data_IF_052267582207
#
_entry.id   IF_052267582207
#
_cell.length_a   1.000
_cell.length_b   1.000
_cell.length_c   1.000
_cell.angle_alpha   90.00
_cell.angle_beta   90.00
_cell.angle_gamma   90.00
#
_symmetry.space_group_name_H-M   'P 1'
#
loop_
_entity.id
_entity.type
_entity.pdbx_description
1 polymer ?
#
# COMPACT_ATOMS: atom_id res chain seq x y z
N UNK A 1 21.72 8.93 -4.11
CA UNK A 1 22.89 9.26 -3.12
C UNK A 1 22.78 7.57 -2.42
N UNK A 2 23.72 7.69 -1.59
CA UNK A 2 24.42 6.14 -1.11
C UNK A 2 24.91 6.53 0.19
N UNK A 3 23.79 7.14 1.48
CA UNK A 3 24.68 7.14 2.65
C UNK A 3 25.07 6.27 3.60
N UNK A 4 26.10 6.84 4.03
CA UNK A 4 26.81 5.61 5.26
C UNK A 4 26.18 4.81 6.66
N UNK A 5 24.70 5.86 7.17
CA UNK A 5 24.05 5.41 7.82
C UNK A 5 22.69 5.86 7.63
N UNK A 6 22.28 5.41 8.86
CA UNK A 6 20.49 5.92 8.79
C UNK A 6 19.90 7.57 9.23
N UNK A 7 21.02 7.95 10.29
CA UNK A 7 20.82 9.38 10.42
C UNK A 7 21.13 10.26 9.04
N UNK A 8 21.90 9.80 8.51
CA UNK A 8 22.51 10.93 7.33
C UNK A 8 21.81 10.21 6.17
N UNK A 9 21.26 9.55 5.83
CA UNK A 9 19.91 8.86 4.86
C UNK A 9 18.94 9.92 5.18
N UNK A 10 17.87 10.14 6.32
CA UNK A 10 17.26 10.36 6.84
C UNK A 10 17.35 12.15 7.16
N UNK A 11 18.32 12.95 7.41
CA UNK A 11 18.57 14.47 7.25
C UNK A 11 18.83 14.80 5.84
N UNK A 12 19.55 13.89 4.35
CA UNK A 12 19.04 14.02 3.40
C UNK A 12 17.66 14.12 3.07
N UNK A 13 17.10 13.00 3.11
CA UNK A 13 15.26 13.14 3.09
C UNK A 13 14.47 14.11 3.78
N UNK A 14 15.20 14.75 4.56
CA UNK A 14 14.66 16.14 5.37
C UNK A 14 15.19 17.30 4.50
N UNK A 15 16.15 17.55 4.43
CA UNK A 15 16.95 18.43 3.12
C UNK A 15 16.26 18.35 1.82
N UNK A 16 16.16 17.41 1.51
CA UNK A 16 15.08 17.34 -0.03
C UNK A 16 13.87 17.75 0.01
N UNK A 17 13.53 17.22 0.91
CA UNK A 17 11.62 17.91 0.99
C UNK A 17 11.43 19.05 1.60
N UNK A 18 12.59 19.70 2.26
CA UNK A 18 12.74 21.20 2.42
C UNK A 18 12.90 22.01 1.65
N UNK A 19 13.49 21.70 0.69
CA UNK A 19 13.73 22.24 -0.58
C UNK A 19 12.69 22.58 -1.94
N UNK A 20 12.04 22.07 -1.67
CA UNK A 20 10.42 21.48 -2.01
C UNK A 20 11.11 21.62 -3.89
N UNK A 21 11.95 21.10 -3.93
CA UNK A 21 12.26 20.89 -5.42
C UNK A 21 11.98 19.66 -5.99
N UNK A 22 11.74 19.03 -5.36
CA UNK A 22 11.59 17.14 -6.04
C UNK A 22 9.88 16.81 -5.47
N UNK A 23 9.48 16.77 -6.56
CA UNK A 23 8.10 15.52 -6.29
C UNK A 23 7.51 14.71 -5.87
N UNK A 24 9.04 13.46 -5.75
CA UNK A 24 8.59 12.28 -4.96
C UNK A 24 10.60 12.11 -4.57
N UNK A 25 10.09 11.41 -3.60
CA UNK A 25 11.58 10.58 -2.53
C UNK A 25 10.94 9.81 -2.32
N UNK A 26 12.12 8.71 -2.75
CA UNK A 26 11.83 7.55 -2.22
C UNK A 26 13.15 6.67 -1.78
N UNK A 27 12.91 6.17 -0.37
CA UNK A 27 13.68 5.51 0.35
C UNK A 27 13.60 4.19 0.45
N UNK A 28 14.49 3.30 0.31
CA UNK A 28 14.50 1.55 -0.13
C UNK A 28 16.07 1.54 0.35
N UNK A 29 15.88 0.31 1.46
CA UNK A 29 14.69 0.41 2.18
C UNK A 29 15.00 1.18 3.98
N UNK A 30 14.15 0.66 4.33
CA UNK A 30 13.77 1.30 5.91
C UNK A 30 14.75 0.53 6.80
N UNK A 31 14.79 -1.15 5.98
CA UNK A 31 15.48 -2.18 6.54
C UNK A 31 17.22 -1.76 6.68
N UNK A 32 17.61 -1.09 5.44
CA UNK A 32 19.28 -0.77 5.28
C UNK A 32 19.19 0.83 6.14
N UNK A 33 18.82 1.00 6.67
CA UNK A 33 18.82 2.86 7.48
C UNK A 33 19.18 2.17 8.64
N UNK A 34 20.73 1.24 9.30
CA UNK A 34 21.25 1.33 10.30
C UNK A 34 21.74 2.40 10.95
N UNK A 35 21.35 2.67 12.06
CA UNK A 35 21.69 3.45 13.31
C UNK A 35 23.17 3.53 13.04
N UNK A 36 23.69 4.86 13.24
CA UNK A 36 25.50 5.12 13.47
C UNK A 36 25.99 4.15 14.44
N UNK A 37 25.48 4.41 15.76
CA UNK A 37 25.69 3.76 16.97
C UNK A 37 26.11 1.99 16.70
N UNK A 38 24.88 1.67 15.82
CA UNK A 38 25.15 -0.04 15.89
C UNK A 38 26.27 -0.37 14.71
N UNK A 39 26.67 1.00 13.89
CA UNK A 39 27.61 0.52 13.04
C UNK A 39 29.11 0.65 13.65
N UNK A 40 28.90 1.25 14.77
CA UNK A 40 30.71 2.02 15.52
C UNK A 40 30.44 1.08 16.39
N UNK A 41 29.35 0.12 16.79
CA UNK A 41 29.81 -1.01 18.15
C UNK A 41 30.43 -1.68 17.46
N UNK A 42 30.66 -3.15 18.47
CA UNK A 42 30.94 -4.48 18.26
C UNK A 42 30.75 -5.50 17.91
N UNK A 43 31.06 -6.73 17.15
CA UNK A 43 30.26 -7.65 16.52
C UNK A 43 29.78 -8.44 18.02
N UNK A 44 27.89 -8.21 17.84
CA UNK A 44 27.86 -8.79 19.20
C UNK A 44 26.82 -7.97 20.28
N UNK A 45 27.18 -7.11 19.93
CA UNK A 45 26.49 -5.82 20.90
C UNK A 45 25.12 -5.93 20.47
N UNK A 46 24.57 -6.06 21.34
CA UNK A 46 22.47 -5.88 21.57
C UNK A 46 22.03 -3.89 21.94
N UNK A 47 21.49 -3.66 20.21
CA UNK A 47 21.26 -2.91 19.81
C UNK A 47 19.66 -2.35 19.63
N UNK A 48 19.17 -3.06 20.97
CA UNK A 48 17.50 -3.50 20.78
C UNK A 48 17.06 -1.81 20.22
N UNK A 49 16.09 -1.75 19.47
CA UNK A 49 15.27 -0.69 19.71
C UNK A 49 16.22 1.00 19.04
N UNK A 50 17.29 0.84 18.48
CA UNK A 50 17.75 1.61 18.08
C UNK A 50 17.55 2.22 16.49
N UNK A 51 17.13 1.11 16.05
CA UNK A 51 16.53 1.85 14.83
C UNK A 51 15.12 2.59 14.92
N UNK A 52 14.24 1.38 16.01
CA UNK A 52 12.84 2.05 16.27
C UNK A 52 12.66 3.41 16.69
N UNK A 53 13.98 4.07 17.73
CA UNK A 53 14.09 5.14 18.14
C UNK A 53 14.41 6.07 16.92
N UNK A 54 15.32 6.11 16.34
CA UNK A 54 15.61 6.76 14.83
C UNK A 54 14.34 7.02 14.26
N UNK A 55 13.47 5.77 13.41
CA UNK A 55 12.68 5.97 12.53
C UNK A 55 11.80 6.88 13.05
N UNK A 56 11.28 7.18 14.22
CA UNK A 56 10.47 7.48 15.74
C UNK A 56 11.11 8.95 15.33
N UNK A 57 12.07 9.49 15.50
CA UNK A 57 12.48 10.77 15.60
C UNK A 57 12.53 11.44 14.46
N UNK A 58 13.00 11.07 13.43
CA UNK A 58 12.75 11.20 11.84
C UNK A 58 11.69 11.43 11.51
N UNK A 59 11.04 10.84 11.13
CA UNK A 59 9.16 11.11 11.31
C UNK A 59 8.78 11.66 11.89
N UNK A 60 8.98 12.67 13.11
CA UNK A 60 8.59 13.40 14.06
C UNK A 60 8.76 14.91 13.09
N UNK A 61 9.96 14.65 12.73
CA UNK A 61 10.87 16.24 11.79
C UNK A 61 10.11 16.00 10.56
N UNK A 62 10.00 15.30 9.90
CA UNK A 62 9.21 14.84 8.27
C UNK A 62 7.96 14.95 8.60
N UNK A 63 6.84 15.09 9.40
CA UNK A 63 5.90 15.40 9.44
C UNK A 63 5.45 16.54 9.29
N UNK A 64 6.71 17.39 9.61
CA UNK A 64 6.39 18.87 9.75
C UNK A 64 6.68 19.38 9.14
N UNK A 65 7.77 18.95 8.24
CA UNK A 65 7.90 19.45 6.77
C UNK A 65 7.22 18.62 5.87
N UNK A 66 6.98 17.75 5.39
CA UNK A 66 6.23 17.53 4.63
C UNK A 66 4.88 18.35 4.37
N UNK A 67 4.30 18.50 5.41
CA UNK A 67 2.84 19.07 5.93
C UNK A 67 3.16 20.50 5.22
N UNK A 68 4.60 21.30 4.98
CA UNK A 68 4.86 23.00 3.90
C UNK A 68 4.99 22.27 2.36
N UNK A 69 5.56 21.11 2.02
CA UNK A 69 6.02 20.87 0.83
C UNK A 69 4.95 20.05 -0.29
N UNK A 70 5.14 20.14 -1.06
CA UNK A 70 4.23 19.29 -2.20
C UNK A 70 4.98 17.91 -2.41
N UNK A 71 6.03 17.61 -1.62
CA UNK A 71 6.65 16.32 -1.76
C UNK A 71 6.57 14.88 -1.39
N UNK A 72 5.87 14.16 -2.25
CA UNK A 72 5.79 12.58 -1.43
C UNK A 72 6.88 11.77 -1.36
N UNK A 73 7.04 11.20 0.08
CA UNK A 73 7.93 10.15 0.57
C UNK A 73 7.37 8.97 0.39
N UNK A 74 7.73 8.44 0.02
CA UNK A 74 7.94 6.65 -0.21
C UNK A 74 8.60 6.00 0.24
N UNK A 75 7.92 5.11 1.44
CA UNK A 75 9.16 4.49 2.26
C UNK A 75 8.91 3.03 2.23
N UNK A 76 10.31 2.19 0.97
CA UNK A 76 10.31 0.92 0.97
C UNK A 76 10.71 -0.06 2.18
N UNK A 77 9.56 -0.94 2.38
CA UNK A 77 9.89 -1.74 4.13
C UNK A 77 10.00 -3.23 3.34
N UNK A 78 10.21 -4.18 4.78
CA UNK A 78 10.39 -5.30 4.44
C UNK A 78 9.54 -5.83 5.67
N UNK A 79 8.90 -6.97 5.29
CA UNK A 79 8.40 -8.10 6.11
C UNK A 79 9.17 -9.00 6.88
N UNK A 80 8.95 -8.58 8.03
CA UNK A 80 9.71 -10.26 9.18
C UNK A 80 8.82 -10.56 9.47
N UNK A 81 8.82 -11.89 9.84
CA UNK A 81 7.94 -12.65 11.05
C UNK A 81 8.58 -12.80 12.21
N UNK A 82 7.72 -12.64 13.28
CA UNK A 82 8.08 -12.68 15.05
C UNK A 82 7.55 -14.11 15.31
N UNK A 83 9.11 -14.74 15.36
CA UNK A 83 8.78 -15.97 16.12
C UNK A 83 8.05 -16.40 17.47
N UNK A 84 7.25 -17.36 17.56
CA UNK A 84 6.76 -17.57 18.89
C UNK A 84 5.23 -16.79 18.89
N UNK A 85 4.89 -15.73 17.65
CA UNK A 85 3.43 -15.60 17.75
C UNK A 85 2.36 -17.11 17.54
N UNK A 86 1.65 -17.14 18.59
CA UNK A 86 0.91 -18.17 18.47
C UNK A 86 -0.89 -17.88 17.45
N UNK A 87 -0.88 -16.86 18.40
CA UNK A 87 -2.11 -15.80 18.11
C UNK A 87 -1.67 -14.45 16.99
N UNK A 88 -2.75 -14.42 16.04
CA UNK A 88 -2.58 -12.99 15.33
C UNK A 88 -1.72 -12.96 14.31
N UNK A 89 -1.15 -11.66 13.68
CA UNK A 89 -0.55 -11.53 12.65
C UNK A 89 0.78 -11.77 12.77
N UNK A 90 1.67 -12.52 12.71
CA UNK A 90 3.02 -12.62 12.80
C UNK A 90 4.15 -11.30 12.24
N UNK A 91 3.58 -10.80 11.69
CA UNK A 91 4.52 -9.84 10.36
C UNK A 91 4.57 -8.85 11.09
N UNK A 92 5.87 -8.56 11.01
CA UNK A 92 6.38 -7.21 11.51
C UNK A 92 7.14 -6.54 10.97
N UNK A 93 7.10 -5.14 10.54
CA UNK A 93 7.93 -4.40 9.63
C UNK A 93 9.83 -4.11 10.39
N UNK A 94 10.08 -3.76 9.35
CA UNK A 94 11.82 -3.30 10.64
C UNK A 94 11.70 -1.76 10.75
N UNK A 95 12.28 -0.97 11.50
CA UNK A 95 12.65 0.07 12.12
C UNK A 95 10.78 0.59 13.08
N UNK A 96 10.46 -0.50 13.21
CA UNK A 96 9.49 -0.29 14.66
C UNK A 96 7.65 0.23 14.16
N UNK A 97 7.07 0.61 14.97
CA UNK A 97 5.99 0.54 14.63
C UNK A 97 5.23 2.63 14.31
N UNK A 98 6.45 3.23 14.62
CA UNK A 98 6.25 5.17 14.03
C UNK A 98 5.37 4.84 12.62
N UNK A 99 5.91 4.33 11.66
CA UNK A 99 5.72 4.66 10.12
C UNK A 99 4.50 3.83 9.56
N UNK A 100 3.78 3.39 10.35
CA UNK A 100 2.56 2.27 10.10
C UNK A 100 1.39 3.74 11.02
N UNK A 101 1.95 5.02 12.20
CA UNK A 101 1.34 5.50 12.42
C UNK A 101 1.10 6.92 11.16
N UNK A 102 2.25 7.12 10.92
CA UNK A 102 2.98 8.65 9.94
C UNK A 102 2.12 8.35 8.13
N UNK A 103 2.61 7.18 8.07
CA UNK A 103 1.94 7.04 6.85
C UNK A 103 0.78 6.98 6.71
N UNK A 104 0.44 8.20 5.50
CA UNK A 104 -1.15 8.56 4.85
C UNK A 104 -1.46 7.56 4.34
N UNK A 105 -0.94 6.84 3.54
CA UNK A 105 -1.13 5.50 2.83
C UNK A 105 0.07 4.30 2.77
N UNK A 106 -0.40 3.28 3.44
CA UNK A 106 0.13 1.94 3.28
C UNK A 106 -0.24 0.73 2.41
N UNK A 107 0.67 0.45 1.59
CA UNK A 107 0.39 -0.59 0.48
C UNK A 107 1.11 -2.08 1.29
N UNK A 108 0.37 -3.17 0.75
CA UNK A 108 1.08 -4.54 1.03
C UNK A 108 1.34 -5.02 -0.49
N UNK A 109 2.43 -5.14 -1.18
CA UNK A 109 2.74 -5.94 -2.15
C UNK A 109 3.46 -7.47 -2.46
N UNK A 110 2.67 -8.40 -2.45
CA UNK A 110 2.95 -9.63 -2.58
C UNK A 110 2.58 -10.41 -4.08
N UNK A 111 3.79 -11.48 -4.18
CA UNK A 111 4.21 -11.92 -4.88
C UNK A 111 3.06 -12.93 -5.21
N UNK A 112 1.90 -13.29 -5.72
CA UNK A 112 0.94 -14.47 -5.56
C UNK A 112 0.96 -15.94 -5.92
N UNK A 113 1.82 -15.78 -7.71
CA UNK A 113 2.25 -16.82 -8.43
C UNK A 113 3.52 -16.44 -9.32
N UNK A 114 4.07 -17.98 -9.84
CA UNK A 114 5.04 -17.56 -10.60
C UNK A 114 4.57 -17.80 -12.18
N UNK A 115 5.37 -17.26 -12.98
CA UNK A 115 4.56 -17.08 -14.51
C UNK A 115 5.47 -17.97 -15.13
N UNK A 116 4.94 -19.10 -15.61
CA UNK A 116 5.65 -19.71 -16.49
C UNK A 116 5.43 -19.67 -17.81
N UNK A 117 6.84 -19.64 -19.10
CA UNK A 117 6.93 -19.72 -20.62
C UNK A 117 6.62 -21.13 -20.98
N UNK A 118 6.00 -21.34 -21.99
CA UNK A 118 5.68 -22.44 -22.95
C UNK A 118 6.70 -23.47 -22.41
N UNK A 119 8.18 -23.39 -22.35
CA UNK A 119 9.11 -24.36 -21.84
C UNK A 119 8.90 -24.70 -20.71
N UNK A 120 8.55 -24.41 -19.82
CA UNK A 120 8.79 -24.08 -18.28
C UNK A 120 9.07 -23.58 -17.81
N UNK A 121 10.06 -22.64 -18.22
CA UNK A 121 11.11 -21.48 -17.47
C UNK A 121 10.22 -20.78 -16.92
N UNK A 122 10.93 -19.63 -15.52
CA UNK A 122 10.04 -18.58 -15.27
C UNK A 122 10.04 -17.50 -16.20
N UNK A 123 9.11 -17.01 -16.19
CA UNK A 123 9.64 -15.68 -17.10
C UNK A 123 8.35 -14.57 -16.20
N UNK A 124 8.10 -14.73 -15.60
CA UNK A 124 7.81 -13.55 -14.59
C UNK A 124 7.25 -13.91 -13.49
N UNK A 125 6.40 -12.70 -12.42
CA UNK A 125 5.34 -13.23 -11.49
C UNK A 125 4.36 -12.87 -11.15
N UNK A 126 3.20 -12.99 -10.81
CA UNK A 126 1.94 -12.54 -10.43
C UNK A 126 2.07 -11.74 -9.35
N UNK A 127 1.54 -10.21 -9.15
CA UNK A 127 1.68 -9.84 -7.92
C UNK A 127 0.29 -9.08 -7.52
N UNK A 128 0.34 -8.96 -6.18
CA UNK A 128 -0.78 -8.01 -5.73
C UNK A 128 -0.63 -7.12 -4.85
N UNK A 129 -1.26 -5.60 -5.36
CA UNK A 129 -0.98 -4.57 -4.36
C UNK A 129 -2.22 -4.70 -3.79
N UNK A 130 -2.44 -4.33 -2.79
CA UNK A 130 -3.43 -4.08 -1.30
C UNK A 130 -3.01 -2.97 -0.88
N UNK A 131 -4.38 -1.87 -0.80
CA UNK A 131 -4.24 -0.36 -0.28
C UNK A 131 -4.62 -1.12 1.33
N UNK A 132 -4.34 -1.07 2.28
CA UNK A 132 -4.10 -1.77 3.92
C UNK A 132 -4.43 -0.55 4.92
N UNK A 133 -4.13 1.07 4.05
CA UNK A 133 -4.53 2.33 5.22
C UNK A 133 -4.63 3.32 4.06
N UNK A 134 -5.58 3.91 4.27
CA UNK A 134 -5.29 5.42 3.56
C UNK A 134 -6.47 6.21 3.80
N UNK A 135 -5.70 7.29 4.20
CA UNK A 135 -6.28 8.73 5.20
C UNK A 135 -7.27 9.44 3.78
N UNK A 136 -6.69 9.22 2.33
CA UNK A 136 -7.11 10.64 1.19
C UNK A 136 -8.22 9.79 0.32
N UNK A 137 -8.47 8.40 0.66
CA UNK A 137 -9.67 7.83 -0.09
C UNK A 137 -10.22 6.23 0.29
N UNK A 138 -10.98 5.75 -0.18
CA UNK A 138 -11.86 4.47 0.53
C UNK A 138 -10.23 3.59 1.07
N UNK A 139 -10.17 2.72 2.14
CA UNK A 139 -8.73 1.49 2.08
C UNK A 139 -9.50 0.68 1.00
N UNK A 140 -8.85 -0.44 1.10
CA UNK A 140 -8.86 -1.83 1.17
C UNK A 140 -8.71 -1.83 -0.59
N UNK A 141 -8.62 -1.43 -1.70
CA UNK A 141 -8.77 -1.66 -2.82
C UNK A 141 -7.47 -2.55 -3.11
N UNK A 142 -7.84 -3.69 -4.55
CA UNK A 142 -6.62 -4.06 -4.45
C UNK A 142 -6.33 -4.66 -6.23
N UNK A 143 -5.31 -3.99 -6.45
CA UNK A 143 -4.78 -4.64 -7.88
C UNK A 143 -3.91 -5.71 -7.89
N UNK A 144 -4.11 -6.24 -9.14
CA UNK A 144 -3.54 -7.52 -9.49
C UNK A 144 -2.56 -7.13 -11.05
N UNK A 145 -1.31 -7.15 -11.28
CA UNK A 145 -0.67 -7.07 -12.65
C UNK A 145 0.30 -8.23 -12.23
N UNK A 146 0.82 -8.57 -13.96
CA UNK A 146 2.38 -9.80 -13.84
C UNK A 146 3.19 -8.41 -13.91
N UNK A 147 4.61 -9.24 -13.44
CA UNK A 147 5.78 -8.17 -13.08
C UNK A 147 6.57 -9.12 -14.28
N UNK A 148 7.25 -9.52 -15.56
CA UNK A 148 7.66 -9.93 -16.33
C UNK A 148 9.35 -9.88 -16.12
N UNK A 149 10.01 -10.80 -15.96
CA UNK A 149 11.50 -10.18 -16.23
C UNK A 149 12.11 -10.00 -17.42
N UNK A 150 12.81 -9.05 -17.11
CA UNK A 150 13.73 -8.17 -18.04
C UNK A 150 12.64 -7.02 -18.97
N UNK A 151 11.35 -6.55 -18.68
CA UNK A 151 10.29 -5.84 -19.22
C UNK A 151 9.75 -4.96 -18.18
N UNK A 152 9.18 -5.66 -16.99
CA UNK A 152 8.51 -4.89 -15.70
C UNK A 152 7.27 -5.10 -15.71
N UNK A 153 6.25 -4.35 -15.60
CA UNK A 153 4.92 -4.41 -14.83
C UNK A 153 3.99 -4.73 -16.60
N UNK A 154 3.46 -6.07 -16.66
CA UNK A 154 2.71 -6.08 -18.03
C UNK A 154 1.70 -5.59 -18.56
N UNK A 155 1.22 -4.20 -18.82
CA UNK A 155 0.37 -2.86 -19.38
C UNK A 155 -0.44 -3.57 -20.53
N UNK A 156 0.35 -4.99 -21.18
CA UNK A 156 -0.50 -5.01 -21.85
C UNK A 156 -1.32 -6.56 -21.08
N UNK A 157 -0.95 -7.29 -20.48
CA UNK A 157 -1.65 -7.84 -19.72
C UNK A 157 -2.51 -7.46 -18.40
N UNK A 158 -2.25 -6.36 -18.20
CA UNK A 158 -3.62 -5.46 -17.62
C UNK A 158 -4.58 -5.06 -18.34
N UNK A 159 -4.42 -5.11 -19.86
CA UNK A 159 -5.55 -4.48 -20.91
C UNK A 159 -6.39 -5.74 -20.79
N UNK A 160 -5.85 -6.52 -20.66
CA UNK A 160 -6.42 -7.98 -21.29
C UNK A 160 -7.73 -8.56 -20.24
N UNK A 161 -7.14 -7.80 -18.62
CA UNK A 161 -7.37 -8.41 -17.65
C UNK A 161 -8.54 -7.60 -17.18
N UNK A 162 -8.75 -6.51 -17.68
CA UNK A 162 -9.49 -4.83 -17.06
C UNK A 162 -10.28 -5.17 -18.14
N UNK A 163 -9.90 -5.36 -19.48
CA UNK A 163 -10.83 -5.53 -20.34
C UNK A 163 -12.27 -6.38 -20.41
N UNK A 164 -11.91 -7.50 -19.83
CA UNK A 164 -12.55 -8.87 -19.61
C UNK A 164 -13.49 -8.33 -18.05
N UNK A 165 -12.83 -7.75 -17.25
CA UNK A 165 -13.70 -7.70 -16.27
C UNK A 165 -14.65 -5.69 -16.55
N UNK A 166 -14.29 -5.20 -17.18
CA UNK A 166 -15.31 -4.34 -17.88
C UNK A 166 -16.48 -4.86 -18.44
N UNK A 167 -15.97 -6.31 -18.87
CA UNK A 167 -16.76 -6.55 -20.44
C UNK A 167 -17.05 -6.05 -21.52
N UNK A 168 -15.42 -5.34 -22.00
CA UNK A 168 -15.21 -4.68 -22.91
C UNK A 168 -15.37 -5.92 -24.39
N UNK A 169 -13.96 -6.97 -23.61
CA UNK A 169 -13.06 -8.57 -24.00
C UNK A 169 -14.69 -9.76 -23.51
N UNK A 170 -15.13 -10.27 -24.33
CA UNK A 170 -15.94 -11.50 -23.69
C UNK A 170 -14.69 -12.55 -23.65
N UNK A 171 -14.79 -13.22 -22.61
CA UNK A 171 -13.79 -14.54 -22.66
C UNK A 171 -15.41 -15.53 -22.50
N UNK A 172 -14.78 -16.29 -23.24
CA UNK A 172 -16.03 -17.45 -23.14
C UNK A 172 -14.47 -19.33 -23.61
N UNK A 173 -14.63 -20.06 -22.61
CA UNK A 173 -13.90 -21.24 -22.08
C UNK A 173 -12.32 -20.01 -22.01
N UNK A 174 -11.67 -20.77 -23.43
CA UNK A 174 -10.07 -20.32 -23.87
C UNK A 174 -10.32 -18.90 -24.60
N UNK A 175 -11.60 -18.62 -25.33
CA UNK A 175 -11.22 -18.02 -26.04
C UNK A 175 -11.92 -16.15 -26.04
N UNK A 176 -10.73 -15.61 -26.48
CA UNK A 176 -11.40 -13.77 -26.08
C UNK A 176 -11.80 -13.46 -27.29
N UNK A 177 -13.07 -12.32 -27.47
CA UNK A 177 -13.32 -11.44 -28.56
C UNK A 177 -13.99 -10.27 -28.05
N UNK A 178 -13.15 -9.36 -28.81
CA UNK A 178 -13.74 -7.78 -29.19
C UNK A 178 -15.03 -7.79 -29.79
N UNK A 179 -16.16 -7.26 -29.97
CA UNK A 179 -17.25 -7.00 -30.58
C UNK A 179 -17.11 -8.42 -31.10
N UNK A 180 -17.00 -8.06 -32.47
CA UNK A 180 -17.40 -9.44 -33.31
C UNK A 180 -16.10 -10.06 -33.85
N UNK A 181 -15.32 -9.48 -33.29
CA UNK A 181 -13.27 -9.54 -33.68
C UNK A 181 -12.48 -10.93 -32.72
N UNK A 182 -12.68 -11.93 -32.97
CA UNK A 182 -11.97 -13.02 -32.21
C UNK A 182 -10.43 -12.42 -31.82
N UNK A 183 -10.14 -12.43 -30.82
CA UNK A 183 -8.99 -11.74 -30.57
C UNK A 183 -7.57 -13.07 -30.36
N UNK A 184 -8.42 -14.33 -29.85
CA UNK A 184 -6.93 -15.31 -30.11
C UNK A 184 -7.76 -16.40 -28.66
N UNK A 185 -7.08 -17.43 -28.75
CA UNK A 185 -7.35 -18.56 -28.11
C UNK A 185 -5.81 -18.23 -26.78
N UNK A 186 -6.60 -18.20 -25.66
CA UNK A 186 -5.63 -17.82 -24.67
C UNK A 186 -4.68 -16.42 -24.21
N UNK A 187 -4.90 -16.29 -22.85
CA UNK A 187 -4.26 -14.78 -22.72
C UNK A 187 -2.93 -14.50 -23.40
N UNK A 188 -2.09 -15.30 -23.43
CA UNK A 188 -0.95 -15.13 -23.96
C UNK A 188 -0.39 -14.54 -25.37
N UNK A 189 -2.00 -15.24 -26.07
CA UNK A 189 -2.03 -15.14 -27.23
C UNK A 189 -2.38 -13.68 -27.92
N UNK A 190 -3.37 -13.47 -26.64
CA UNK A 190 -4.15 -11.67 -26.91
C UNK A 190 -3.22 -10.78 -26.54
N UNK A 191 -1.88 -10.88 -25.39
CA UNK A 191 -0.85 -10.08 -24.87
C UNK A 191 0.00 -10.39 -26.17
N UNK A 192 0.12 -10.97 -26.95
CA UNK A 192 0.73 -11.30 -28.11
C UNK A 192 0.64 -10.29 -29.63
N UNK A 193 -0.95 -10.80 -29.35
CA UNK A 193 -1.67 -9.39 -30.51
C UNK A 193 -1.43 -8.46 -30.33
N UNK A 194 -1.85 -7.65 -28.58
CA UNK A 194 -1.81 -6.50 -28.21
C UNK A 194 -0.50 -5.98 -28.29
N UNK A 195 0.69 -6.47 -28.76
CA UNK A 195 2.36 -5.75 -28.81
C UNK A 195 2.69 -5.29 -29.83
N UNK A 196 1.86 -6.69 -30.97
CA UNK A 196 1.98 -6.12 -32.14
C UNK A 196 0.82 -5.00 -32.95
N UNK A 197 -0.20 -5.24 -32.08
CA UNK A 197 -1.51 -3.97 -32.83
C UNK A 197 -1.90 -3.15 -31.60
N UNK A 198 -0.88 -1.94 -31.39
CA UNK A 198 -0.91 -1.16 -30.58
C UNK A 198 -2.17 -0.32 -30.66
N UNK A 199 -2.40 -0.24 -32.15
CA UNK A 199 -3.68 0.42 -32.06
C UNK A 199 -5.39 0.21 -31.38
N UNK A 200 -5.57 -1.40 -31.73
CA UNK A 200 -6.33 -2.17 -30.89
C UNK A 200 -6.26 -2.08 -29.19
N UNK A 201 -4.72 -1.73 -29.27
CA UNK A 201 -4.65 -1.87 -27.16
C UNK A 201 -5.06 -0.49 -27.01
N UNK A 202 -4.34 0.36 -27.43
CA UNK A 202 -4.85 1.66 -26.88
C UNK A 202 -6.50 1.80 -26.93
N UNK A 203 -7.32 1.42 -28.02
CA UNK A 203 -8.88 1.50 -28.12
C UNK A 203 -9.00 0.62 -26.89
N UNK A 204 -8.73 -0.04 -26.69
CA UNK A 204 -9.30 -0.53 -25.30
C UNK A 204 -9.31 -0.50 -24.49
N UNK A 205 -8.01 -0.03 -24.42
CA UNK A 205 -7.16 1.21 -23.21
C UNK A 205 -8.24 2.07 -22.86
N UNK A 206 -8.58 3.13 -23.57
CA UNK A 206 -9.67 4.15 -24.03
C UNK A 206 -10.79 3.97 -23.19
N UNK A 207 -11.21 2.56 -23.82
CA UNK A 207 -12.73 2.16 -23.26
C UNK A 207 -12.85 1.56 -21.94
N UNK A 208 -11.49 0.97 -21.52
CA UNK A 208 -11.21 0.56 -19.92
C UNK A 208 -11.25 2.00 -19.19
N UNK A 209 -10.70 3.25 -19.41
CA UNK A 209 -10.34 4.52 -19.00
C UNK A 209 -11.79 5.20 -18.33
N UNK A 210 -12.47 5.13 -19.83
CA UNK A 210 -14.17 5.77 -19.74
C UNK A 210 -14.73 5.01 -18.66
N UNK A 211 -14.72 3.31 -18.49
CA UNK A 211 -15.81 3.11 -17.79
C UNK A 211 -15.28 3.07 -16.50
N UNK A 212 -13.89 2.97 -15.95
CA UNK A 212 -13.41 3.28 -14.50
C UNK A 212 -14.32 4.62 -14.11
N UNK A 213 -13.99 5.78 -15.27
CA UNK A 213 -14.05 6.94 -14.75
C UNK A 213 -16.02 7.40 -14.49
N UNK A 214 -16.47 6.43 -15.22
CA UNK A 214 -17.89 6.41 -14.95
C UNK A 214 -18.37 5.66 -13.48
N UNK A 215 -17.82 4.68 -13.18
CA UNK A 215 -18.01 3.94 -11.73
C UNK A 215 -17.58 4.64 -11.04
N UNK A 216 -16.45 5.72 -10.73
CA UNK A 216 -16.22 6.39 -9.98
C UNK A 216 -16.86 7.67 -9.89
N UNK A 217 -17.37 8.23 -10.89
CA UNK A 217 -18.38 9.59 -10.86
C UNK A 217 -19.97 9.38 -10.19
N UNK A 218 -20.02 8.34 -10.78
CA UNK A 218 -21.78 7.59 -10.40
C UNK A 218 -20.90 7.60 -8.60
N UNK A 219 -20.09 6.99 -7.94
CA UNK A 219 -19.61 6.70 -6.52
C UNK A 219 -19.86 8.00 -5.81
N UNK A 220 -19.66 9.18 -6.33
CA UNK A 220 -19.48 10.37 -6.04
C UNK A 220 -20.71 11.05 -6.37
N UNK A 221 -21.60 10.76 -7.10
CA UNK A 221 -23.62 11.35 -7.02
C UNK A 221 -23.93 10.88 -5.88
N UNK A 222 -23.64 9.51 -5.49
CA UNK A 222 -24.49 9.03 -4.69
C UNK A 222 -23.91 9.20 -2.94
N UNK A 223 -23.26 9.95 -3.08
CA UNK A 223 -22.63 10.55 -2.09
C UNK A 223 -22.71 11.97 -0.96
N UNK A 224 -22.96 12.41 -2.56
CA UNK A 224 -24.02 13.47 -2.54
C UNK A 224 -25.30 13.80 -2.45
N UNK A 225 -26.19 13.22 -2.79
CA UNK A 225 -27.68 12.73 -2.53
C UNK A 225 -27.81 12.19 -1.03
N UNK A 226 -27.01 11.60 -0.56
CA UNK A 226 -27.10 10.65 0.64
C UNK A 226 -26.65 11.85 1.45
N UNK A 227 -25.58 12.54 1.46
CA UNK A 227 -25.81 13.95 2.30
C UNK A 227 -26.75 15.33 2.30
N UNK A 228 -27.27 14.89 1.36
CA UNK A 228 -28.62 16.36 1.59
C UNK A 228 -30.17 15.55 1.88
N UNK A 229 -29.64 14.00 2.10
CA UNK A 229 -31.07 14.30 2.83
C UNK A 229 -31.34 13.93 4.35
N UNK A 230 -29.74 14.17 5.22
CA UNK A 230 -30.16 13.82 6.70
C UNK A 230 -30.01 15.32 7.64
N UNK A 231 -29.79 16.73 6.59
CA UNK A 231 -28.92 17.72 7.37
C UNK A 231 -30.32 18.40 7.65
N UNK A 232 -31.63 18.14 7.63
CA UNK A 232 -32.80 18.81 7.57
C UNK A 232 -33.83 18.03 9.26
N UNK A 233 -33.09 17.59 10.10
CA UNK A 233 -34.01 17.25 11.94
C UNK A 233 -33.14 18.25 12.78
N UNK A 234 -34.00 18.79 13.36
CA UNK A 234 -33.45 19.35 14.69
C UNK A 234 -32.98 18.47 15.81
N UNK A 235 -31.67 18.72 16.13
CA UNK A 235 -31.09 18.08 16.66
C UNK A 235 -31.92 18.46 18.59
N UNK A 236 -32.77 17.75 18.92
CA UNK A 236 -33.38 17.98 20.33
C UNK A 236 -32.37 17.07 21.44
N UNK A 237 -31.58 17.73 21.79
CA UNK A 237 -31.02 17.65 23.38
C UNK A 237 -31.77 16.41 23.93
N UNK A 238 -31.85 15.47 24.29
CA UNK A 238 -32.06 14.56 25.34
C UNK A 238 -31.51 14.37 27.03
N UNK A 239 -31.58 15.36 27.90
CA UNK A 239 -30.68 14.64 29.20
C UNK A 239 -30.64 13.32 29.47
N UNK A 240 -28.96 12.75 29.45
CA UNK A 240 -28.80 11.34 30.09
C UNK A 240 -29.58 11.65 31.34
N UNK A 241 -30.36 10.27 32.08
CA UNK A 241 -30.39 10.40 33.34
C UNK A 241 -29.97 9.21 34.13
N UNK A 242 -28.87 9.87 34.96
CA UNK A 242 -28.19 9.55 35.87
C UNK A 242 -28.98 8.68 36.63
N UNK A 243 -28.83 7.24 36.78
CA UNK A 243 -29.22 6.29 37.72
C UNK A 243 -28.24 5.77 38.70
N UNK A 244 -28.40 6.54 40.11
CA UNK A 244 -27.73 6.69 41.07
C UNK A 244 -27.89 4.65 41.35
N UNK A 245 -26.61 3.94 41.96
CA UNK A 245 -26.49 2.96 42.50
C UNK A 245 -26.08 1.51 42.31
N UNK A 246 -25.06 1.03 42.90
CA UNK A 246 -24.04 0.74 43.99
C UNK A 246 -22.73 -0.25 43.73
N UNK A 247 -22.20 0.37 44.66
CA UNK A 247 -21.22 -0.78 45.53
C UNK A 247 -20.02 -0.95 45.01
N UNK A 248 -18.64 -0.47 45.78
CA UNK A 248 -17.48 -0.10 46.11
C UNK A 248 -17.36 -1.94 46.13
N UNK A 249 -16.82 -2.20 45.28
CA UNK A 249 -15.67 -3.33 45.59
C UNK A 249 -14.23 -2.96 45.82
N UNK A 250 -13.51 -3.02 47.06
CA UNK A 250 -12.10 -2.75 47.45
C UNK A 250 -11.31 -3.73 46.63
N UNK A 251 -10.31 -3.38 45.74
CA UNK A 251 -8.99 -4.30 45.32
C UNK A 251 -8.09 -4.08 46.41
N UNK A 252 -7.92 -5.23 46.87
CA UNK A 252 -6.73 -5.34 48.00
C UNK A 252 -5.52 -5.32 47.12
N UNK A 253 -4.47 -4.55 47.04
CA UNK A 253 -3.06 -5.11 46.13
C UNK A 253 -2.22 -5.00 47.37
N UNK A 254 -2.11 -6.79 47.11
CA UNK A 254 -0.87 -7.37 47.63
C UNK A 254 0.50 -7.12 46.94
N UNK A 255 1.22 -6.07 47.72
CA UNK A 255 3.29 -5.53 47.19
C UNK A 255 3.68 -7.07 48.14
N UNK A 256 4.27 -7.66 46.83
CA UNK A 256 5.33 -8.66 47.20
C UNK A 256 6.44 -7.79 47.33
N UNK A 257 7.36 -7.23 48.36
CA UNK A 257 8.39 -7.20 48.51
C UNK A 257 9.09 -8.27 48.80
N UNK A 258 9.90 -8.96 47.90
CA UNK A 258 11.43 -9.56 48.30
C UNK A 258 12.41 -9.80 47.02
N UNK A 259 13.84 -9.54 47.24
CA UNK A 259 14.77 -9.11 47.16
C UNK A 259 15.18 -9.23 45.51
#
# INVERSE_FOLDING_TARGET
>A
SQPDNGEQALEIVEALARSGALDVIIVDSVAALVPRAEIDGDMGDSHVGLQARLMSQALRKLAGVISKSNTIIIFINQLREKVGVVYGNPEVTTGGRALKFYASIRVDVRRIEQLKGSGGEFIGSRTRAKIVKNKVAPPFKTAEFDIMYGEGISKVGEIVDLGVNYGIIKKSGAWFSYGETRLGQGRDNVKNLFKNDKALSDEIEKQIREKMAEEHGAGDEKKETAKSADDDAPIAYRPVKTTKTAARAKIDVAVDDDE
#
